data_IF_648528550303
#
_entry.id   IF_648528550303
#
_cell.length_a   1.000
_cell.length_b   1.000
_cell.length_c   1.000
_cell.angle_alpha   90.00
_cell.angle_beta   90.00
_cell.angle_gamma   90.00
#
_symmetry.space_group_name_H-M   'P 1'
#
loop_
_entity.id
_entity.type
_entity.pdbx_description
1 polymer ?
#
# COMPACT_ATOMS: atom_id res chain seq x y z
N UNK A 1 -24.71 -16.42 -1.04
CA UNK A 1 -23.51 -15.19 -0.35
C UNK A 1 -24.66 -13.91 -0.73
N UNK A 2 -25.44 -13.70 -1.55
CA UNK A 2 -25.91 -12.39 -1.74
C UNK A 2 -26.74 -11.79 -0.48
N UNK A 3 -27.08 -12.97 0.08
CA UNK A 3 -28.14 -12.33 1.45
C UNK A 3 -27.58 -12.31 2.51
N UNK A 4 -25.89 -12.19 3.06
CA UNK A 4 -25.26 -11.75 4.04
C UNK A 4 -24.52 -10.67 3.87
N UNK A 5 -24.45 -10.16 2.61
CA UNK A 5 -23.67 -8.71 2.32
C UNK A 5 -25.13 -7.90 2.29
N UNK A 6 -26.50 -8.25 1.52
CA UNK A 6 -27.38 -7.05 2.26
C UNK A 6 -27.44 -7.14 3.42
N UNK A 7 -27.56 -7.83 4.09
CA UNK A 7 -27.67 -7.56 6.20
C UNK A 7 -26.77 -6.73 6.71
N UNK A 8 -25.49 -7.25 6.32
CA UNK A 8 -24.44 -6.37 7.06
C UNK A 8 -24.59 -4.42 6.12
N UNK A 9 -24.57 -4.56 5.25
CA UNK A 9 -24.94 -3.35 4.67
C UNK A 9 -26.51 -2.20 5.43
N UNK A 10 -27.30 -3.01 5.30
CA UNK A 10 -28.32 -2.74 5.99
C UNK A 10 -27.97 -2.15 7.96
N UNK A 11 -27.27 -3.46 8.14
CA UNK A 11 -26.98 -3.17 9.37
C UNK A 11 -26.35 -1.80 9.88
N UNK A 12 -25.37 -1.39 9.09
CA UNK A 12 -24.51 0.07 9.08
C UNK A 12 -25.18 0.79 8.69
N UNK A 13 -25.99 0.86 8.26
CA UNK A 13 -26.67 2.12 7.36
C UNK A 13 -27.77 2.26 8.65
N UNK A 14 -28.73 1.41 9.23
CA UNK A 14 -29.84 1.24 10.44
C UNK A 14 -28.82 2.05 11.62
N UNK A 15 -27.89 1.75 11.69
CA UNK A 15 -26.42 2.28 13.22
C UNK A 15 -26.45 3.60 12.42
N UNK A 16 -25.80 4.11 11.48
CA UNK A 16 -26.16 5.44 11.17
C UNK A 16 -27.37 6.39 11.13
N UNK A 17 -28.00 5.81 10.81
CA UNK A 17 -29.18 6.13 11.05
C UNK A 17 -29.68 6.66 12.75
N UNK A 18 -29.39 5.78 13.04
CA UNK A 18 -29.80 5.61 14.66
C UNK A 18 -28.79 6.62 15.19
N UNK A 19 -27.44 6.51 14.65
CA UNK A 19 -26.33 7.46 16.02
C UNK A 19 -26.86 9.05 15.40
N UNK A 20 -27.40 9.28 14.27
CA UNK A 20 -27.60 10.50 13.87
C UNK A 20 -28.92 11.20 14.39
N UNK A 21 -30.12 10.02 14.47
CA UNK A 21 -31.39 10.73 15.87
C UNK A 21 -30.67 10.78 16.97
N UNK A 22 -30.09 9.48 17.72
CA UNK A 22 -29.52 10.33 19.03
C UNK A 22 -29.12 11.40 19.21
N UNK A 23 -27.98 12.03 18.40
CA UNK A 23 -27.16 13.05 18.12
C UNK A 23 -28.15 14.68 17.84
N UNK A 24 -29.30 14.55 16.63
CA UNK A 24 -30.51 15.32 17.13
C UNK A 24 -31.45 15.86 18.05
N UNK A 25 -31.77 14.70 18.81
CA UNK A 25 -32.08 14.38 19.74
C UNK A 25 -31.54 15.13 21.33
N UNK A 26 -30.57 14.84 21.52
CA UNK A 26 -29.50 15.36 22.07
C UNK A 26 -28.91 16.78 22.03
N UNK A 27 -29.06 17.38 20.79
CA UNK A 27 -28.75 18.55 20.57
C UNK A 27 -29.63 19.61 20.63
N UNK A 28 -31.00 19.14 20.71
CA UNK A 28 -32.29 19.79 20.93
C UNK A 28 -33.18 20.09 19.43
N UNK A 29 -32.35 19.47 18.30
CA UNK A 29 -33.07 19.60 16.93
C UNK A 29 -31.65 20.37 16.37
N UNK A 30 -30.55 20.97 16.98
CA UNK A 30 -29.66 22.03 16.51
C UNK A 30 -28.55 21.22 16.03
N UNK A 31 -28.68 21.21 14.11
CA UNK A 31 -28.24 20.20 13.53
C UNK A 31 -26.58 21.18 13.82
N UNK A 32 -26.05 22.16 13.73
CA UNK A 32 -24.66 22.18 14.05
C UNK A 32 -24.02 21.71 15.61
N UNK A 33 -24.75 21.85 16.17
CA UNK A 33 -24.17 20.92 17.75
C UNK A 33 -24.25 19.38 17.73
N UNK A 34 -25.52 18.71 16.52
CA UNK A 34 -25.65 17.52 16.54
C UNK A 34 -24.53 16.61 15.90
N UNK A 35 -24.07 17.53 15.10
CA UNK A 35 -22.28 16.72 14.13
C UNK A 35 -21.72 17.31 15.30
N UNK A 36 -21.02 18.59 15.54
CA UNK A 36 -20.35 18.56 16.65
C UNK A 36 -20.44 17.42 17.63
N UNK A 37 -21.82 16.60 18.30
CA UNK A 37 -21.67 15.42 19.19
C UNK A 37 -21.48 13.81 18.21
N UNK A 38 -21.87 14.37 16.73
CA UNK A 38 -21.41 12.97 16.18
C UNK A 38 -19.61 12.74 15.91
N UNK A 39 -19.16 14.02 15.59
CA UNK A 39 -17.73 13.93 15.78
C UNK A 39 -16.80 13.48 16.97
N UNK A 40 -17.15 14.18 18.38
CA UNK A 40 -16.72 13.64 19.63
C UNK A 40 -17.05 12.44 19.68
N UNK A 41 -18.13 11.52 19.31
CA UNK A 41 -18.76 10.80 19.56
C UNK A 41 -17.10 9.78 18.48
N UNK A 42 -17.33 10.08 17.42
CA UNK A 42 -16.44 9.21 16.36
C UNK A 42 -15.04 9.36 16.84
N UNK A 43 -14.36 10.57 17.57
CA UNK A 43 -13.00 10.82 17.81
C UNK A 43 -12.78 9.43 19.18
N UNK A 44 -13.98 9.71 20.50
CA UNK A 44 -13.86 8.44 21.27
C UNK A 44 -13.79 6.75 20.93
N UNK A 45 -14.18 6.75 19.54
CA UNK A 45 -14.80 5.75 19.29
C UNK A 45 -13.37 5.23 18.19
N UNK A 46 -13.18 6.07 17.54
CA UNK A 46 -11.62 6.10 16.79
C UNK A 46 -10.36 5.60 18.37
N UNK A 47 -10.31 6.34 19.44
CA UNK A 47 -9.21 6.62 20.41
C UNK A 47 -9.51 4.92 21.47
N UNK A 48 -10.40 4.75 21.37
CA UNK A 48 -11.06 3.18 21.60
C UNK A 48 -10.14 1.73 20.90
N UNK A 49 -10.43 2.46 19.73
CA UNK A 49 -9.90 1.41 18.64
C UNK A 49 -8.66 1.31 18.20
N UNK A 50 -8.11 2.53 18.27
CA UNK A 50 -6.43 2.97 17.78
C UNK A 50 -5.74 1.70 19.18
N UNK A 51 -5.61 1.30 19.56
CA UNK A 51 -4.47 -0.55 20.36
C UNK A 51 -5.05 -1.35 20.06
N UNK A 52 -6.02 -1.83 18.91
CA UNK A 52 -6.10 -2.24 18.45
C UNK A 52 -4.85 -2.94 16.70
N UNK A 53 -5.26 -4.26 16.99
CA UNK A 53 -3.63 -4.80 16.00
C UNK A 53 -4.51 -4.61 14.44
N UNK A 54 -4.18 -3.81 13.54
CA UNK A 54 -4.79 -3.91 12.22
C UNK A 54 -3.65 -4.34 11.00
N UNK A 55 -3.67 -5.70 11.38
CA UNK A 55 -2.91 -6.76 10.44
C UNK A 55 -3.12 -6.91 8.75
N UNK A 56 -4.47 -6.65 8.59
CA UNK A 56 -5.40 -6.45 7.36
C UNK A 56 -5.08 -5.25 6.62
N UNK A 57 -5.75 -5.55 5.45
CA UNK A 57 -5.92 -4.51 4.72
C UNK A 57 -5.91 -4.46 3.02
N UNK A 58 -5.47 -3.34 2.53
CA UNK A 58 -5.28 -3.30 1.25
C UNK A 58 -4.07 -1.57 0.85
N UNK A 59 -3.90 -2.47 -0.55
CA UNK A 59 -2.87 -1.66 -1.07
C UNK A 59 -3.48 -1.18 -2.20
N UNK A 60 -3.66 -0.12 -2.70
CA UNK A 60 -4.00 0.78 -3.68
C UNK A 60 -3.31 1.73 -4.51
N UNK A 61 -3.85 1.91 -5.32
CA UNK A 61 -2.59 2.97 -5.86
C UNK A 61 -3.53 3.64 -7.27
N UNK A 62 -3.25 5.17 -7.22
CA UNK A 62 -3.68 6.03 -8.13
C UNK A 62 -2.72 6.71 -8.88
N UNK A 63 -3.18 6.60 -10.66
CA UNK A 63 -2.17 7.49 -11.58
C UNK A 63 -2.49 8.64 -11.91
N UNK A 64 -1.84 9.59 -11.93
CA UNK A 64 -2.62 10.97 -12.56
C UNK A 64 -3.13 10.44 -14.31
N UNK A 65 -3.68 11.25 -14.78
CA UNK A 65 -4.55 11.07 -16.21
C UNK A 65 -3.31 11.26 -17.21
N UNK A 66 -2.14 12.03 -16.85
CA UNK A 66 -0.84 12.12 -17.71
C UNK A 66 -0.07 11.01 -17.55
N UNK A 67 -0.90 10.27 -16.55
CA UNK A 67 0.44 9.36 -16.64
C UNK A 67 2.08 9.57 -15.41
N UNK A 68 2.39 11.20 -14.82
CA UNK A 68 3.33 11.29 -14.34
C UNK A 68 3.51 11.65 -12.85
N UNK A 69 2.16 11.37 -12.40
CA UNK A 69 2.15 11.18 -10.93
C UNK A 69 1.86 9.38 -10.78
N UNK A 70 2.50 8.85 -9.70
CA UNK A 70 1.84 7.98 -9.12
C UNK A 70 2.27 7.71 -7.71
N UNK A 71 1.24 6.85 -7.06
CA UNK A 71 0.97 7.00 -5.92
C UNK A 71 0.66 5.18 -5.78
N UNK A 72 1.41 4.60 -4.54
CA UNK A 72 0.88 3.55 -3.72
C UNK A 72 1.08 3.73 -2.38
N UNK A 73 -0.19 3.28 -1.50
CA UNK A 73 -0.35 3.71 -0.37
C UNK A 73 -1.15 2.45 0.07
N UNK A 74 -0.74 1.69 1.61
CA UNK A 74 -1.10 0.61 2.39
C UNK A 74 -1.95 1.31 3.78
N UNK A 75 -2.95 1.13 3.40
CA UNK A 75 -4.48 0.98 4.41
C UNK A 75 -4.70 -0.64 5.34
N UNK A 76 -4.07 -0.20 6.39
CA UNK A 76 -4.39 -1.29 7.40
C UNK A 76 -5.87 -0.99 7.89
N UNK A 77 -6.98 -2.49 8.24
CA UNK A 77 -7.53 -2.56 8.92
C UNK A 77 -7.61 -3.67 10.28
N UNK A 78 -8.96 -3.86 10.74
CA UNK A 78 -8.39 -5.19 11.88
C UNK A 78 -8.59 -6.68 11.21
N UNK A 79 -9.75 -6.54 9.83
CA UNK A 79 -10.30 -7.97 8.92
C UNK A 79 -10.06 -7.54 7.91
N UNK A 80 -9.78 -8.98 6.88
CA UNK A 80 -10.15 -9.00 5.35
C UNK A 80 -11.33 -8.65 4.70
N UNK A 81 -12.16 -9.24 5.55
CA UNK A 81 -13.81 -8.66 5.15
C UNK A 81 -13.93 -7.23 5.12
N UNK A 82 -13.26 -6.49 6.22
CA UNK A 82 -13.20 -4.76 6.02
C UNK A 82 -12.62 -4.57 4.47
N UNK A 83 -11.31 -5.17 4.90
CA UNK A 83 -9.98 -4.94 3.62
C UNK A 83 -10.69 -4.84 2.15
N UNK A 84 -12.07 -5.49 1.97
CA UNK A 84 -12.60 -6.04 0.29
C UNK A 84 -13.78 -4.89 0.59
N UNK A 85 -14.29 -4.56 1.65
CA UNK A 85 -15.64 -3.39 1.96
C UNK A 85 -15.51 -2.45 0.89
N UNK A 86 -16.61 -2.06 -0.07
CA UNK A 86 -16.49 -0.93 -0.91
C UNK A 86 -16.10 0.30 -0.58
N UNK A 87 -16.87 0.68 0.86
CA UNK A 87 -16.64 1.66 1.63
C UNK A 87 -14.89 2.20 1.88
N UNK A 88 -14.35 1.18 2.42
CA UNK A 88 -13.10 1.03 2.97
C UNK A 88 -11.70 1.38 1.36
N UNK A 89 -12.40 0.72 0.49
CA UNK A 89 -11.70 0.32 -0.65
C UNK A 89 -12.04 1.99 -1.29
N UNK A 90 -13.09 2.78 -0.95
CA UNK A 90 -13.10 3.83 -1.76
C UNK A 90 -12.65 5.25 -0.97
N UNK A 91 -12.43 5.03 0.44
CA UNK A 91 -11.35 5.71 1.58
C UNK A 91 -10.03 5.68 1.07
N UNK A 92 -9.68 4.01 1.03
CA UNK A 92 -7.87 4.15 0.48
C UNK A 92 -7.35 4.43 -1.09
N UNK A 93 -8.44 4.41 -1.82
CA UNK A 93 -8.30 5.05 -3.06
C UNK A 93 -8.46 6.54 -3.20
N UNK A 94 -9.28 7.57 -2.31
CA UNK A 94 -9.42 8.80 -2.45
C UNK A 94 -8.05 9.40 -1.22
N UNK A 95 -7.69 8.40 -0.63
CA UNK A 95 -6.13 8.75 0.25
C UNK A 95 -5.07 9.05 -0.66
N UNK A 96 -5.21 7.98 -1.59
CA UNK A 96 -4.11 8.00 -2.46
C UNK A 96 -4.01 9.10 -3.47
N UNK A 97 -5.39 9.43 -4.00
CA UNK A 97 -5.64 10.68 -4.67
C UNK A 97 -5.38 11.97 -4.25
N UNK A 98 -5.43 12.14 -2.65
CA UNK A 98 -4.93 12.93 -1.66
C UNK A 98 -3.52 12.66 -1.74
N UNK A 99 -3.06 12.24 -1.82
CA UNK A 99 -1.26 11.91 -1.15
C UNK A 99 -1.10 12.57 -2.91
N UNK A 100 -1.28 11.96 -3.73
CA UNK A 100 -1.18 12.44 -5.30
C UNK A 100 -0.99 14.15 -5.61
N UNK A 101 -1.92 14.45 -5.10
CA UNK A 101 -2.59 15.90 -5.14
C UNK A 101 -1.65 17.12 -4.03
N UNK A 102 -1.42 16.74 -3.30
CA UNK A 102 -1.04 17.56 -2.24
C UNK A 102 0.80 17.16 -1.81
N UNK A 103 1.13 15.80 -2.30
CA UNK A 103 3.15 15.54 -2.16
C UNK A 103 2.83 15.81 -0.38
N UNK A 104 2.79 15.23 0.38
CA UNK A 104 2.80 14.72 1.85
C UNK A 104 4.14 14.25 1.76
N UNK A 105 5.27 14.55 2.97
CA UNK A 105 6.60 14.21 3.25
C UNK A 105 6.31 12.90 3.73
N UNK A 106 5.08 13.10 4.68
CA UNK A 106 5.00 11.45 5.28
C UNK A 106 3.78 11.36 5.91
N UNK A 107 3.04 10.05 6.58
CA UNK A 107 2.04 10.12 6.79
C UNK A 107 1.14 11.04 8.28
N UNK A 108 2.07 11.55 8.91
CA UNK A 108 1.87 12.66 9.86
C UNK A 108 1.92 14.08 8.86
N UNK A 109 2.08 14.38 8.08
CA UNK A 109 2.25 15.88 7.39
C UNK A 109 0.41 15.65 6.43
N UNK A 110 0.13 13.66 6.28
CA UNK A 110 -0.56 13.41 5.37
C UNK A 110 -1.99 14.14 6.09
N UNK A 111 -1.97 13.62 7.19
CA UNK A 111 -2.93 13.08 8.18
C UNK A 111 -3.94 14.65 8.37
N UNK A 112 -2.54 15.42 8.86
CA UNK A 112 -3.01 16.84 8.67
C UNK A 112 -3.87 17.94 7.60
N UNK A 113 -3.31 17.35 6.36
CA UNK A 113 -3.60 17.89 5.30
C UNK A 113 -4.93 17.90 5.07
N UNK A 114 -5.36 18.96 4.26
CA UNK A 114 -6.70 19.36 4.06
C UNK A 114 -7.42 18.23 2.75
N UNK A 115 -8.71 17.54 3.28
CA UNK A 115 -9.58 17.12 2.54
C UNK A 115 -11.03 17.46 2.37
N UNK A 116 -11.42 18.05 1.20
CA UNK A 116 -12.15 19.08 1.42
C UNK A 116 -12.46 20.03 2.72
N UNK A 117 -13.33 19.61 3.15
CA UNK A 117 -13.81 20.86 4.61
C UNK A 117 -12.95 19.93 5.75
N UNK A 118 -12.58 19.42 5.70
CA UNK A 118 -11.56 18.49 7.06
C UNK A 118 -10.61 17.91 6.70
N UNK A 119 -10.05 17.43 7.54
CA UNK A 119 -8.74 17.22 7.54
C UNK A 119 -8.61 15.62 7.00
N UNK A 120 -7.52 14.39 6.34
CA UNK A 120 -7.50 13.46 6.41
C UNK A 120 -7.92 12.84 7.47
N UNK A 121 -7.19 12.97 8.39
CA UNK A 121 -7.32 12.70 10.38
C UNK A 121 -9.02 12.24 10.24
N UNK A 122 -9.67 13.13 10.22
CA UNK A 122 -10.65 13.55 10.58
C UNK A 122 -11.83 11.93 9.68
N UNK A 123 -11.58 12.24 8.42
CA UNK A 123 -12.12 11.88 7.13
C UNK A 123 -11.72 9.93 7.79
N UNK A 124 -10.62 9.44 8.30
CA UNK A 124 -10.13 8.18 8.41
C UNK A 124 -10.92 8.04 9.91
N UNK A 125 -11.01 9.01 11.03
CA UNK A 125 -11.78 9.11 12.13
C UNK A 125 -13.24 8.53 12.15
N UNK A 126 -13.98 9.42 10.95
CA UNK A 126 -14.84 8.71 10.88
C UNK A 126 -15.39 7.34 9.96
N UNK A 127 -14.53 7.00 9.17
CA UNK A 127 -14.51 5.83 9.03
C UNK A 127 -14.52 4.35 9.32
N UNK A 128 -13.73 5.26 10.77
CA UNK A 128 -13.47 4.31 12.14
C UNK A 128 -14.90 4.19 12.48
N UNK A 129 -15.68 4.73 13.00
CA UNK A 129 -16.41 5.03 13.10
C UNK A 129 -17.99 4.19 13.11
N UNK A 130 -17.73 4.46 11.60
CA UNK A 130 -18.81 3.95 10.56
C UNK A 130 -18.56 2.49 10.43
N UNK A 131 -17.13 1.99 10.20
CA UNK A 131 -16.70 0.91 9.92
C UNK A 131 -16.93 -0.16 10.76
N UNK A 132 -16.38 0.57 12.32
CA UNK A 132 -16.24 -0.07 13.47
C UNK A 132 -15.33 -0.62 13.75
N UNK A 133 -14.14 -1.16 12.30
CA UNK A 133 -12.68 -1.50 13.04
C UNK A 133 -11.76 -0.29 13.20
N UNK A 134 -10.20 -0.39 13.65
CA UNK A 134 -9.19 0.29 13.53
C UNK A 134 -8.76 0.26 12.39
N UNK A 135 -8.59 1.67 11.72
CA UNK A 135 -8.14 1.50 10.32
C UNK A 135 -6.77 2.89 10.39
N UNK A 136 -5.56 2.58 9.93
CA UNK A 136 -4.52 3.21 9.52
C UNK A 136 -4.39 3.97 8.27
N UNK A 137 -3.59 4.36 7.87
CA UNK A 137 -2.81 4.71 6.88
C UNK A 137 -0.92 4.29 7.19
N UNK A 138 -0.60 3.40 6.39
CA UNK A 138 0.60 2.32 7.14
C UNK A 138 1.88 3.22 6.51
N UNK A 139 1.74 3.37 5.11
CA UNK A 139 2.79 4.02 4.20
C UNK A 139 2.70 4.22 2.83
N UNK A 140 3.17 4.83 2.63
CA UNK A 140 2.70 5.72 0.97
C UNK A 140 3.96 5.73 0.10
N UNK A 141 4.10 5.66 -1.21
CA UNK A 141 5.38 5.98 -2.43
C UNK A 141 4.77 6.75 -3.17
N UNK A 142 5.07 8.05 -3.44
CA UNK A 142 4.47 8.78 -4.57
C UNK A 142 5.82 9.16 -5.76
N UNK A 143 5.96 8.76 -6.82
CA UNK A 143 6.81 8.89 -7.91
C UNK A 143 6.03 10.27 -8.80
N UNK A 144 7.08 11.47 -9.13
CA UNK A 144 6.37 12.07 -10.38
C UNK A 144 7.35 12.33 -11.08
N UNK A 145 7.42 11.80 -12.26
CA UNK A 145 8.17 11.33 -13.21
C UNK A 145 8.42 12.76 -14.61
N UNK A 146 9.28 13.47 -15.12
CA UNK A 146 9.59 14.62 -15.54
C UNK A 146 9.63 13.73 -17.08
N UNK A 147 10.68 12.50 -17.18
CA UNK A 147 10.82 12.10 -18.43
C UNK A 147 10.14 10.90 -19.24
N UNK A 148 9.40 10.43 -18.38
CA UNK A 148 9.19 8.84 -18.38
C UNK A 148 7.38 9.08 -18.00
N UNK A 149 6.92 7.74 -17.78
CA UNK A 149 5.52 7.71 -17.19
C UNK A 149 5.59 6.80 -16.14
N UNK A 150 4.83 6.74 -14.96
CA UNK A 150 4.41 6.09 -13.70
C UNK A 150 3.22 5.21 -14.01
N UNK A 151 3.43 3.28 -13.71
CA UNK A 151 2.95 2.62 -14.26
C UNK A 151 2.59 2.06 -12.76
N UNK A 152 1.39 1.21 -12.49
CA UNK A 152 1.02 0.58 -11.31
C UNK A 152 0.34 -0.57 -11.74
N UNK A 153 0.78 -1.62 -10.80
CA UNK A 153 -0.10 -2.66 -10.90
C UNK A 153 -0.31 -3.79 -9.05
N UNK A 154 -1.17 -3.61 -8.61
CA UNK A 154 -2.21 -4.05 -7.80
C UNK A 154 -2.43 -5.90 -7.97
N UNK A 155 -1.99 -6.89 -7.36
CA UNK A 155 -2.13 -7.93 -7.15
C UNK A 155 -2.95 -8.65 -6.16
N UNK A 156 -3.14 -9.73 -6.38
CA UNK A 156 -3.93 -10.57 -4.58
C UNK A 156 -5.40 -9.60 -4.11
N UNK A 157 -5.73 -8.94 -4.88
CA UNK A 157 -6.60 -7.82 -4.43
C UNK A 157 -6.25 -6.88 -3.24
N UNK A 158 -5.23 -6.15 -3.86
CA UNK A 158 -4.60 -5.51 -2.55
C UNK A 158 -3.47 -6.07 -1.97
N UNK A 159 -3.31 -7.20 -1.86
CA UNK A 159 -2.11 -8.02 -1.15
C UNK A 159 -0.49 -7.13 -1.47
N UNK A 160 -0.43 -6.89 -2.74
CA UNK A 160 0.75 -6.88 -3.93
C UNK A 160 0.43 -5.48 -4.24
N UNK A 161 1.43 -4.30 -4.24
CA UNK A 161 1.15 -3.75 -5.27
C UNK A 161 2.62 -3.09 -5.76
N UNK A 162 2.90 -2.49 -6.98
CA UNK A 162 4.59 -2.52 -6.97
C UNK A 162 3.88 -1.01 -8.20
N UNK A 163 4.70 0.06 -7.97
CA UNK A 163 4.72 0.85 -9.18
C UNK A 163 6.13 1.39 -9.74
N UNK A 164 6.28 1.50 -11.07
CA UNK A 164 7.13 1.31 -11.58
C UNK A 164 7.30 3.25 -12.46
N UNK A 165 8.78 3.41 -12.87
CA UNK A 165 8.45 4.37 -13.79
C UNK A 165 9.19 3.94 -14.85
N UNK A 166 9.20 4.35 -16.07
CA UNK A 166 9.64 3.84 -17.03
C UNK A 166 9.63 5.28 -18.31
N UNK A 167 10.58 5.14 -18.95
CA UNK A 167 10.93 6.52 -20.08
C UNK A 167 11.16 5.39 -21.52
N UNK A 168 9.74 6.15 -21.97
CA UNK A 168 9.94 5.02 -22.77
C UNK A 168 8.94 3.62 -23.37
N UNK A 169 8.44 3.22 -24.10
CA UNK A 169 7.51 2.06 -23.94
C UNK A 169 5.79 2.68 -24.09
N UNK A 170 4.82 1.39 -23.84
CA UNK A 170 3.15 1.66 -24.03
C UNK A 170 3.23 1.32 -22.64
N UNK A 171 1.79 1.54 -22.25
CA UNK A 171 1.08 1.21 -21.28
C UNK A 171 1.26 -0.51 -21.14
N UNK A 172 1.07 -1.12 -22.33
CA UNK A 172 0.91 -2.50 -21.72
C UNK A 172 2.61 -2.88 -21.48
N UNK A 173 3.52 -2.73 -22.04
CA UNK A 173 5.10 -2.64 -21.51
C UNK A 173 5.03 -2.51 -20.22
N UNK A 174 4.30 -0.81 -19.66
CA UNK A 174 4.63 -0.80 -18.27
C UNK A 174 3.79 -1.52 -17.44
N UNK A 175 2.89 -1.97 -17.58
CA UNK A 175 2.20 -3.34 -16.54
C UNK A 175 2.86 -4.47 -16.75
N UNK A 176 3.30 -4.71 -18.07
CA UNK A 176 4.03 -5.97 -17.99
C UNK A 176 5.49 -5.92 -16.99
N UNK A 177 5.87 -4.56 -16.82
CA UNK A 177 7.34 -4.84 -16.09
C UNK A 177 6.75 -4.55 -14.60
N UNK A 178 5.19 -4.02 -14.10
CA UNK A 178 5.19 -4.14 -12.91
C UNK A 178 4.72 -5.39 -12.45
N UNK A 179 3.94 -6.15 -13.31
CA UNK A 179 3.86 -7.71 -12.97
C UNK A 179 5.22 -8.34 -12.66
N UNK A 180 5.98 -8.23 -13.70
CA UNK A 180 7.29 -8.53 -13.45
C UNK A 180 7.92 -8.89 -12.03
N UNK A 181 8.00 -7.16 -11.60
CA UNK A 181 8.49 -6.58 -10.11
C UNK A 181 7.65 -7.67 -9.38
N UNK A 182 6.44 -7.43 -9.25
CA UNK A 182 5.08 -8.58 -8.66
C UNK A 182 5.36 -9.84 -8.05
N UNK A 183 5.90 -10.63 -9.55
CA UNK A 183 6.26 -12.12 -9.43
C UNK A 183 7.52 -12.58 -8.93
N UNK A 184 8.91 -11.38 -9.68
CA UNK A 184 10.14 -11.78 -9.24
C UNK A 184 10.65 -11.15 -7.97
N UNK A 185 9.72 -9.75 -7.35
CA UNK A 185 10.33 -9.52 -5.83
C UNK A 185 11.84 -9.28 -6.19
N UNK A 186 12.74 -7.95 -7.28
CA UNK A 186 13.31 -7.89 -7.41
C UNK A 186 13.65 -6.63 -5.95
N UNK A 187 15.30 -6.97 -5.35
CA UNK A 187 15.82 -6.54 -4.37
C UNK A 187 16.48 -4.90 -5.13
N UNK A 188 17.07 -5.44 -6.02
CA UNK A 188 17.67 -3.80 -6.70
C UNK A 188 17.24 -3.53 -8.53
N UNK A 189 16.92 -2.73 -8.82
CA UNK A 189 17.04 -1.93 -10.47
C UNK A 189 18.14 -2.90 -10.93
N UNK A 190 19.34 -2.73 -10.56
CA UNK A 190 21.02 -3.22 -11.58
C UNK A 190 21.81 -3.11 -10.64
N UNK A 191 22.72 -4.23 -11.35
CA UNK A 191 23.99 -4.65 -10.18
C UNK A 191 24.53 -3.85 -9.78
N UNK A 192 25.10 -2.41 -10.55
CA UNK A 192 25.48 -1.05 -9.76
C UNK A 192 24.91 -0.50 -8.28
N UNK A 193 23.88 -0.94 -7.84
CA UNK A 193 23.06 -0.84 -6.64
C UNK A 193 22.95 -1.95 -5.94
N UNK A 194 23.81 -3.08 -6.02
CA UNK A 194 24.61 -3.78 -5.11
C UNK A 194 25.63 -3.89 -4.03
N UNK A 195 25.01 -3.86 -2.90
CA UNK A 195 26.34 -3.14 -2.15
C UNK A 195 27.69 -3.91 -2.03
N UNK A 196 28.74 -3.41 -2.05
CA UNK A 196 29.89 -4.03 -2.37
C UNK A 196 30.16 -5.04 -1.33
N UNK A 197 29.61 -4.80 0.22
CA UNK A 197 29.77 -5.51 1.10
C UNK A 197 28.67 -6.46 1.30
N UNK A 198 27.68 -6.36 0.53
CA UNK A 198 26.65 -7.56 0.86
C UNK A 198 27.36 -8.94 -0.38
N UNK A 199 27.81 -8.14 -2.10
CA UNK A 199 28.02 -9.16 -2.73
C UNK A 199 29.78 -9.55 -2.42
N UNK A 200 30.23 -9.27 -1.17
CA UNK A 200 31.59 -10.29 -0.70
C UNK A 200 31.30 -10.66 -0.04
N UNK A 201 30.24 -10.37 1.13
CA UNK A 201 29.67 -11.60 1.82
C UNK A 201 28.71 -12.88 1.25
N UNK A 202 28.10 -12.37 -0.01
CA UNK A 202 27.26 -13.35 -0.61
C UNK A 202 28.47 -14.18 -1.24
N UNK A 203 29.55 -13.63 -1.75
CA UNK A 203 31.12 -14.52 -2.50
C UNK A 203 31.58 -15.20 -1.28
N UNK A 204 31.44 -14.87 -0.27
CA UNK A 204 31.55 -15.97 0.93
C UNK A 204 31.18 -17.26 1.27
N UNK A 205 29.93 -17.05 1.90
CA UNK A 205 28.79 -17.58 1.99
C UNK A 205 28.95 -19.03 0.45
N UNK A 206 28.92 -18.45 -1.38
CA UNK A 206 28.73 -19.38 -2.27
C UNK A 206 30.63 -20.29 -2.00
N UNK A 207 31.21 -19.78 -1.76
CA UNK A 207 32.77 -20.47 -0.88
C UNK A 207 32.33 -21.07 -0.21
N UNK A 208 32.31 -21.18 1.12
CA UNK A 208 32.06 -22.17 1.81
C UNK A 208 31.01 -23.25 1.50
N UNK A 209 30.15 -22.69 0.64
CA UNK A 209 29.25 -23.68 -0.04
C UNK A 209 29.91 -24.90 -1.27
N UNK A 210 30.88 -24.39 -1.96
CA UNK A 210 31.66 -24.65 -3.23
C UNK A 210 32.59 -25.70 -2.39
N UNK A 211 33.19 -25.37 -1.53
CA UNK A 211 33.75 -26.19 -0.51
C UNK A 211 33.40 -26.91 0.22
N UNK A 212 31.88 -26.94 1.22
CA UNK A 212 31.27 -28.16 1.48
C UNK A 212 30.98 -29.15 0.52
N UNK A 213 30.74 -28.85 -0.77
CA UNK A 213 30.59 -29.84 -2.04
C UNK A 213 31.61 -30.40 -2.24
N UNK A 214 32.77 -30.91 -1.65
CA UNK A 214 34.21 -30.96 -1.82
C UNK A 214 34.90 -30.82 -3.20
N UNK A 215 34.79 -29.23 -3.65
CA UNK A 215 35.20 -28.65 -4.71
C UNK A 215 36.50 -28.76 -4.40
N UNK A 216 37.84 -28.49 -5.42
CA UNK A 216 38.92 -28.33 -5.51
C UNK A 216 39.08 -26.73 -5.85
N UNK A 217 40.29 -25.95 -4.64
CA UNK A 217 40.07 -25.19 -4.65
C UNK A 217 40.25 -24.39 -5.81
N UNK A 218 41.11 -24.73 -6.99
CA UNK A 218 40.87 -24.14 -8.40
C UNK A 218 39.95 -24.17 -9.51
N UNK A 219 39.03 -24.80 -8.91
CA UNK A 219 37.51 -24.58 -9.14
C UNK A 219 36.80 -24.07 -8.24
N UNK A 220 36.50 -23.84 -7.38
CA UNK A 220 36.00 -22.98 -6.32
C UNK A 220 35.42 -21.88 -6.90
N UNK A 221 36.60 -20.63 -7.46
CA UNK A 221 36.72 -19.45 -7.81
C UNK A 221 35.68 -19.56 -9.13
N UNK A 222 35.87 -19.90 -10.23
CA UNK A 222 34.81 -20.24 -11.43
C UNK A 222 33.34 -20.62 -10.59
N UNK A 223 33.06 -21.83 -9.52
CA UNK A 223 31.56 -21.29 -9.38
C UNK A 223 31.21 -20.65 -8.73
N UNK A 224 31.64 -19.65 -7.58
CA UNK A 224 31.72 -18.52 -7.15
C UNK A 224 30.70 -17.31 -8.22
N UNK A 225 31.88 -17.03 -9.07
CA UNK A 225 31.60 -16.61 -10.53
C UNK A 225 30.40 -16.78 -11.14
N UNK A 226 30.35 -18.07 -11.24
CA UNK A 226 28.92 -18.56 -12.07
C UNK A 226 27.66 -18.41 -11.12
N UNK A 227 28.08 -18.80 -9.28
CA UNK A 227 26.84 -18.54 -8.69
C UNK A 227 26.58 -16.92 -8.19
N UNK A 228 27.30 -16.05 -8.23
CA UNK A 228 26.99 -14.37 -8.12
C UNK A 228 26.09 -14.26 -9.43
N UNK A 229 26.82 -14.55 -10.89
CA UNK A 229 25.97 -14.48 -11.66
C UNK A 229 24.86 -14.50 -11.40
N UNK A 230 24.06 -16.16 -11.22
CA UNK A 230 22.96 -16.22 -10.69
C UNK A 230 22.09 -15.40 -9.60
N UNK A 231 23.06 -15.25 -8.38
CA UNK A 231 22.39 -13.99 -7.78
C UNK A 231 21.95 -13.23 -8.29
N UNK A 232 22.55 -12.11 -9.23
CA UNK A 232 22.10 -10.94 -9.87
C UNK A 232 20.95 -11.00 -10.77
N UNK A 233 20.70 -12.69 -11.07
CA UNK A 233 19.45 -13.13 -12.17
C UNK A 233 18.40 -13.50 -11.18
N UNK A 234 18.54 -13.44 -9.71
CA UNK A 234 17.48 -13.26 -8.82
C UNK A 234 17.30 -12.15 -7.89
N UNK A 235 18.17 -11.25 -8.13
CA UNK A 235 17.89 -9.75 -7.38
C UNK A 235 17.59 -8.76 -7.80
N UNK A 236 18.35 -8.45 -9.20
CA UNK A 236 17.94 -7.37 -10.07
C UNK A 236 17.45 -7.42 -10.95
N UNK A 237 16.69 -6.40 -11.32
CA UNK A 237 15.49 -6.88 -12.00
C UNK A 237 15.54 -6.94 -13.76
N UNK A 238 16.81 -5.70 -14.16
CA UNK A 238 17.33 -5.90 -15.68
C UNK A 238 18.11 -7.09 -15.85
N UNK A 239 18.38 -8.25 -14.57
CA UNK A 239 19.06 -9.56 -14.83
C UNK A 239 18.16 -10.90 -15.26
N UNK A 240 17.13 -10.27 -14.49
CA UNK A 240 16.10 -11.48 -14.47
C UNK A 240 15.35 -11.66 -15.71
N UNK A 241 14.88 -13.06 -15.80
CA UNK A 241 14.50 -13.58 -16.87
C UNK A 241 13.13 -13.00 -16.81
N UNK A 242 12.62 -12.53 -18.55
CA UNK A 242 11.21 -11.84 -18.49
C UNK A 242 9.98 -12.98 -18.36
N UNK A 243 8.98 -12.53 -17.48
CA UNK A 243 8.07 -13.53 -17.66
C UNK A 243 7.21 -13.71 -18.56
N UNK A 244 6.95 -13.19 -19.52
CA UNK A 244 6.17 -13.73 -20.73
C UNK A 244 6.91 -14.22 -21.96
#
# INVERSE_FOLDING_TARGET
>A
STRVRSSAASDVYKRQMMDCKKALVEADGDMAKAIDILREKGLSQAAKKASRIAAEGAVVSYISENGKIGVITEVNCETDFVGHNENFQALAKSIAAQIASVNPADVAVLLDSAMGDKTVKDVVTEAIANIGENISIRRFTRYESTEGQVYSYIHGGGKIGVLVEIKGGDAELGKDIAMQVAAANPSYLERSQVSKEELEHEKEVLREQARNEGKPENVVEKMVTGRVNKYYKEVCLVDQPFIK
#
